data_IF_463758688831
#
_entry.id   IF_463758688831
#
_cell.length_a   1.000
_cell.length_b   1.000
_cell.length_c   1.000
_cell.angle_alpha   90.00
_cell.angle_beta   90.00
_cell.angle_gamma   90.00
#
_symmetry.space_group_name_H-M   'P 1'
#
loop_
_entity.id
_entity.type
_entity.pdbx_description
1 polymer ?
#
# COMPACT_ATOMS: atom_id res chain seq x y z
N UNK A 1 19.61 -43.52 27.52
CA UNK A 1 18.28 -43.45 26.27
C UNK A 1 17.69 -41.81 26.22
N UNK A 2 18.43 -40.56 27.03
CA UNK A 2 17.51 -39.57 27.29
C UNK A 2 18.33 -38.79 26.35
N UNK A 3 18.77 -38.63 25.54
CA UNK A 3 19.69 -37.65 24.73
C UNK A 3 19.25 -38.16 23.40
N UNK A 4 18.70 -39.23 22.59
CA UNK A 4 18.28 -39.98 21.77
C UNK A 4 17.31 -38.55 20.91
N UNK A 5 16.36 -38.07 21.96
CA UNK A 5 14.93 -37.69 22.19
C UNK A 5 15.15 -35.94 22.31
N UNK A 6 16.05 -35.49 23.18
CA UNK A 6 16.54 -34.03 22.84
C UNK A 6 16.95 -33.04 21.76
N UNK A 7 18.09 -33.99 20.95
CA UNK A 7 18.35 -33.56 19.77
C UNK A 7 17.13 -33.39 18.50
N UNK A 8 16.24 -34.13 18.45
CA UNK A 8 15.38 -33.71 17.12
C UNK A 8 14.49 -32.76 17.59
N UNK A 9 13.83 -32.81 18.94
CA UNK A 9 13.10 -31.82 19.89
C UNK A 9 13.47 -30.16 19.59
N UNK A 10 15.10 -29.58 19.76
CA UNK A 10 15.70 -28.74 19.66
C UNK A 10 16.18 -27.80 18.12
N UNK A 11 15.94 -29.24 17.36
CA UNK A 11 15.72 -28.36 15.73
C UNK A 11 14.49 -28.13 15.32
N UNK A 12 13.41 -28.80 16.01
CA UNK A 12 11.52 -28.98 15.23
C UNK A 12 11.54 -28.01 15.84
N UNK A 13 11.53 -27.64 16.98
CA UNK A 13 10.89 -26.09 17.85
C UNK A 13 11.15 -25.08 17.30
N UNK A 14 12.53 -24.36 16.60
CA UNK A 14 12.66 -22.82 16.10
C UNK A 14 12.47 -23.25 14.56
N UNK A 15 11.95 -24.04 13.52
CA UNK A 15 11.36 -24.69 12.43
C UNK A 15 9.81 -23.95 12.72
N UNK A 16 8.85 -24.73 13.55
CA UNK A 16 7.91 -24.83 13.90
C UNK A 16 7.40 -23.42 14.21
N UNK A 17 8.14 -22.05 15.61
CA UNK A 17 8.16 -21.46 15.44
C UNK A 17 8.42 -20.49 14.35
N UNK A 18 9.29 -20.51 13.54
CA UNK A 18 9.48 -19.62 12.28
C UNK A 18 8.24 -19.98 11.72
N UNK A 19 7.81 -20.89 11.39
CA UNK A 19 6.97 -21.05 10.53
C UNK A 19 5.21 -20.46 11.10
N UNK A 20 5.27 -20.51 12.21
CA UNK A 20 4.66 -19.75 12.72
C UNK A 20 4.44 -18.48 12.96
N UNK A 21 5.78 -17.56 12.78
CA UNK A 21 6.01 -16.28 12.45
C UNK A 21 5.35 -16.36 11.53
N UNK A 22 6.09 -16.92 10.35
CA UNK A 22 5.89 -16.86 8.55
C UNK A 22 4.28 -16.63 8.40
N UNK A 23 3.38 -17.39 8.61
CA UNK A 23 1.96 -17.59 8.68
C UNK A 23 1.13 -16.50 9.22
N UNK A 24 1.83 -16.19 10.66
CA UNK A 24 0.99 -14.75 11.38
C UNK A 24 1.92 -13.00 10.42
N UNK A 25 3.07 -13.23 9.48
CA UNK A 25 3.21 -12.29 8.74
C UNK A 25 2.51 -12.19 7.59
N UNK A 26 2.37 -13.06 7.03
CA UNK A 26 1.14 -13.30 6.07
C UNK A 26 -0.20 -13.05 6.29
N UNK A 27 -0.68 -13.60 7.12
CA UNK A 27 -1.65 -12.94 7.42
C UNK A 27 -2.10 -11.60 7.76
N UNK A 28 -1.22 -11.04 8.67
CA UNK A 28 -1.04 -9.68 8.65
C UNK A 28 -0.87 -8.89 7.57
N UNK A 29 -0.53 -9.00 6.55
CA UNK A 29 0.09 -8.58 5.20
C UNK A 29 -1.45 -8.51 4.34
N UNK A 30 -1.87 -9.69 4.51
CA UNK A 30 -3.02 -10.07 3.68
C UNK A 30 -4.33 -9.43 4.39
N UNK A 31 -3.99 -8.95 5.93
CA UNK A 31 -5.17 -8.39 6.17
C UNK A 31 -5.38 -7.15 6.12
N UNK A 32 -6.55 -7.11 5.41
CA UNK A 32 -7.40 -5.13 5.16
C UNK A 32 -8.30 -5.46 4.45
N UNK A 33 -8.85 -4.32 4.15
CA UNK A 33 -9.39 -3.90 2.95
C UNK A 33 -8.86 -3.05 1.50
N UNK A 34 -8.43 -3.88 0.71
CA UNK A 34 -7.67 -3.13 -0.36
C UNK A 34 -8.17 -2.02 -0.81
N UNK A 35 -8.01 -0.65 -1.58
CA UNK A 35 -8.50 0.32 -2.00
C UNK A 35 -7.60 0.51 -2.96
N UNK A 36 -7.92 1.33 -4.19
CA UNK A 36 -7.60 2.04 -4.95
C UNK A 36 -7.44 3.64 -4.84
N UNK A 37 -6.45 4.81 -4.79
CA UNK A 37 -6.59 5.91 -4.58
C UNK A 37 -5.43 6.77 -5.41
N UNK A 38 -6.61 7.72 -6.35
CA UNK A 38 -5.56 8.62 -6.77
C UNK A 38 -4.46 9.14 -6.23
N UNK A 39 -3.09 9.61 -7.10
CA UNK A 39 -2.32 10.02 -6.39
C UNK A 39 -1.58 11.71 -7.61
N UNK A 40 -1.48 12.36 -7.01
CA UNK A 40 -0.91 13.67 -6.85
C UNK A 40 0.51 14.49 -6.95
N UNK A 41 0.89 15.60 -6.90
CA UNK A 41 2.21 16.03 -6.30
C UNK A 41 3.31 15.74 -6.22
N UNK A 42 3.81 14.56 -7.61
CA UNK A 42 5.02 14.01 -7.30
C UNK A 42 6.76 15.07 -8.07
N UNK A 43 7.43 15.23 -7.26
CA UNK A 43 8.52 15.78 -7.22
C UNK A 43 9.58 14.76 -8.79
N UNK A 44 9.65 15.28 -9.91
CA UNK A 44 10.37 14.35 -10.86
C UNK A 44 12.13 14.29 -10.41
N UNK A 45 11.92 15.20 -9.63
CA UNK A 45 13.86 15.66 -9.00
C UNK A 45 14.01 14.30 -7.64
N UNK A 46 13.18 14.26 -7.28
CA UNK A 46 13.25 12.62 -6.48
C UNK A 46 13.76 11.50 -6.88
N UNK A 47 13.42 10.74 -8.05
CA UNK A 47 13.89 9.85 -8.76
C UNK A 47 15.16 9.90 -9.34
N UNK A 48 15.97 11.27 -9.43
CA UNK A 48 17.08 11.32 -9.54
C UNK A 48 18.26 11.63 -8.21
N UNK A 49 17.87 11.17 -6.85
CA UNK A 49 18.54 11.00 -6.02
C UNK A 49 18.27 9.71 -5.11
N UNK A 50 17.60 8.54 -5.75
CA UNK A 50 17.46 7.26 -5.16
C UNK A 50 16.29 6.61 -5.45
N UNK A 51 15.72 6.90 -6.44
CA UNK A 51 14.48 6.23 -7.08
C UNK A 51 13.34 5.95 -6.21
N UNK A 52 12.95 7.27 -5.31
CA UNK A 52 11.72 7.14 -4.48
C UNK A 52 11.02 7.89 -5.32
N UNK A 53 9.51 7.74 -5.31
CA UNK A 53 8.63 9.14 -5.70
C UNK A 53 7.59 9.05 -4.49
N UNK A 54 7.66 10.62 -3.94
CA UNK A 54 6.86 10.92 -3.26
C UNK A 54 5.93 11.39 -3.88
N UNK A 55 4.64 11.26 -3.24
CA UNK A 55 3.15 11.54 -3.61
C UNK A 55 2.52 12.44 -2.63
N UNK A 56 0.92 12.59 -3.00
CA UNK A 56 0.39 13.10 -2.36
C UNK A 56 -1.17 12.27 -2.53
N UNK A 57 -1.79 11.62 -1.84
CA UNK A 57 -2.67 11.36 -1.84
C UNK A 57 -3.92 12.25 -2.22
N UNK A 58 -4.68 11.86 -3.25
CA UNK A 58 -6.25 12.54 -3.77
C UNK A 58 -7.04 12.34 -3.34
N UNK A 59 -8.19 12.47 -2.27
CA UNK A 59 -8.98 11.85 -1.72
C UNK A 59 -10.42 12.46 -2.25
N UNK A 60 -11.19 11.29 -2.70
CA UNK A 60 -12.10 11.67 -2.53
C UNK A 60 -13.62 12.35 -1.53
N UNK A 61 -13.57 13.62 -1.17
CA UNK A 61 -14.40 13.62 -0.06
C UNK A 61 -15.57 13.42 -0.53
N UNK A 62 -16.58 12.99 0.82
CA UNK A 62 -17.85 12.88 0.58
C UNK A 62 -18.48 14.24 1.38
N UNK A 63 -18.47 15.31 0.19
CA UNK A 63 -18.95 16.54 0.33
C UNK A 63 -17.94 17.94 0.68
N UNK A 64 -18.16 18.57 1.60
CA UNK A 64 -17.25 19.45 1.45
C UNK A 64 -15.55 19.37 1.73
N UNK A 65 -14.58 19.37 1.71
CA UNK A 65 -13.14 18.97 1.79
C UNK A 65 -13.07 19.71 3.38
N UNK A 66 -13.04 19.31 4.53
CA UNK A 66 -12.59 19.91 5.77
C UNK A 66 -11.48 20.86 5.55
N UNK A 67 -11.55 21.95 6.00
CA UNK A 67 -10.41 22.93 6.04
C UNK A 67 -9.05 22.69 6.48
N UNK A 68 -8.96 21.42 7.43
CA UNK A 68 -7.88 20.73 8.47
C UNK A 68 -8.32 19.28 8.28
N UNK A 69 -6.88 18.35 7.93
CA UNK A 69 -7.03 17.43 8.09
C UNK A 69 -7.82 16.61 8.99
N UNK A 70 -8.11 16.23 9.22
CA UNK A 70 -9.22 15.11 10.51
C UNK A 70 -7.87 14.06 10.80
N UNK A 71 -7.90 14.13 12.02
CA UNK A 71 -7.45 12.93 12.79
C UNK A 71 -7.31 11.05 12.26
N UNK A 72 -8.61 10.85 11.90
CA UNK A 72 -9.21 9.63 11.50
C UNK A 72 -10.26 9.91 10.19
N UNK A 73 -10.07 9.36 9.32
CA UNK A 73 -10.75 9.18 8.25
C UNK A 73 -11.46 8.01 8.10
N UNK A 74 -12.81 8.10 7.35
CA UNK A 74 -13.47 7.18 7.27
C UNK A 74 -13.83 6.99 6.12
N UNK A 75 -13.17 5.07 5.39
CA UNK A 75 -13.60 5.04 4.11
C UNK A 75 -14.74 4.13 3.80
N UNK A 76 -15.00 4.73 2.82
CA UNK A 76 -16.97 3.92 2.36
C UNK A 76 -16.86 3.19 0.79
N UNK A 77 -16.88 2.75 0.35
CA UNK A 77 -16.75 1.98 -0.94
C UNK A 77 -17.49 2.82 -1.89
N UNK A 78 -16.39 3.61 -2.99
CA UNK A 78 -16.88 4.29 -3.94
C UNK A 78 -18.24 2.90 -4.83
N UNK A 79 -18.58 3.59 -5.69
CA UNK A 79 -19.68 3.01 -6.69
C UNK A 79 -19.26 2.63 -7.74
N UNK A 80 -17.59 3.18 -8.52
CA UNK A 80 -17.11 2.10 -9.44
C UNK A 80 -16.24 1.15 -9.20
N UNK A 81 -15.30 0.52 -9.86
CA UNK A 81 -14.42 -0.58 -10.12
C UNK A 81 -13.44 -0.12 -10.88
N UNK A 82 -11.93 0.30 -10.36
CA UNK A 82 -11.55 -0.39 -9.01
C UNK A 82 -11.91 0.76 -7.72
N UNK A 83 -12.25 -0.24 -6.84
CA UNK A 83 -12.81 0.35 -5.61
C UNK A 83 -12.09 1.94 -5.10
N UNK A 84 -12.16 3.12 -5.75
CA UNK A 84 -11.84 4.41 -5.31
C UNK A 84 -12.84 4.80 -3.95
N UNK A 85 -12.24 5.07 -2.40
CA UNK A 85 -13.37 5.09 -1.86
C UNK A 85 -13.55 6.60 -1.32
N UNK A 86 -14.60 6.56 -1.28
CA UNK A 86 -15.45 7.71 -0.63
C UNK A 86 -14.84 8.03 0.53
N UNK A 87 -14.07 9.13 0.84
CA UNK A 87 -13.48 9.69 2.35
C UNK A 87 -14.23 10.78 3.12
N UNK A 88 -15.04 10.65 4.69
CA UNK A 88 -15.36 11.43 5.41
C UNK A 88 -14.55 11.50 6.88
N UNK A 89 -14.56 12.77 7.19
CA UNK A 89 -14.04 12.57 9.14
C UNK A 89 -14.61 11.36 9.60
N UNK A 90 -13.99 10.85 10.16
CA UNK A 90 -14.55 9.66 11.52
C UNK A 90 -15.47 10.65 12.76
N UNK A 91 -16.54 10.15 12.50
CA UNK A 91 -17.16 10.24 13.63
C UNK A 91 -18.01 8.83 14.38
N UNK A 92 -18.10 9.16 15.46
CA UNK A 92 -18.47 8.18 16.55
C UNK A 92 -19.31 7.36 16.48
N UNK A 93 -19.98 6.52 15.80
CA UNK A 93 -21.58 5.94 15.66
C UNK A 93 -21.81 5.43 13.92
N UNK A 94 -20.81 6.33 13.16
CA UNK A 94 -20.68 6.06 11.44
C UNK A 94 -20.35 4.91 11.80
N UNK A 95 -20.70 3.60 10.46
CA UNK A 95 -20.57 2.81 10.05
C UNK A 95 -19.70 2.96 8.55
N UNK A 96 -18.21 2.59 8.86
CA UNK A 96 -16.87 2.86 7.91
C UNK A 96 -16.69 1.18 7.09
N UNK A 97 -16.74 1.35 6.24
CA UNK A 97 -15.79 -0.17 5.70
C UNK A 97 -14.41 0.00 5.91
N UNK A 98 -13.39 0.92 6.00
CA UNK A 98 -12.31 0.65 6.74
C UNK A 98 -11.95 2.53 7.12
N UNK A 99 -11.15 2.21 8.06
CA UNK A 99 -10.60 3.34 9.21
C UNK A 99 -8.95 3.64 9.07
N UNK A 100 -8.67 5.03 8.52
CA UNK A 100 -7.80 5.34 8.58
C UNK A 100 -7.09 5.98 9.87
N UNK A 101 -5.74 6.13 10.07
CA UNK A 101 -5.24 7.76 11.23
C UNK A 101 -4.30 8.51 9.98
N UNK A 102 -4.75 9.67 10.55
CA UNK A 102 -4.74 10.97 9.41
C UNK A 102 -3.51 11.34 9.37
N UNK A 103 -2.37 10.47 9.96
CA UNK A 103 -1.09 10.90 10.00
C UNK A 103 -0.01 10.99 8.98
N UNK A 104 -0.79 9.35 8.50
CA UNK A 104 -0.36 8.55 7.19
C UNK A 104 -1.17 9.02 6.01
N UNK A 105 -1.70 10.05 6.05
CA UNK A 105 -2.71 10.32 4.73
C UNK A 105 -2.13 12.02 4.31
N UNK A 106 -0.98 12.45 4.47
CA UNK A 106 -0.51 13.64 3.74
C UNK A 106 0.28 13.54 2.10
N UNK A 107 1.04 12.91 2.95
CA UNK A 107 2.69 12.30 1.97
C UNK A 107 2.79 10.94 1.78
N UNK A 108 3.22 10.09 1.04
CA UNK A 108 3.98 8.61 1.11
C UNK A 108 5.18 8.85 -0.10
N UNK A 109 5.79 8.04 0.29
CA UNK A 109 7.05 7.29 -0.15
C UNK A 109 6.88 6.09 -0.85
N UNK A 110 7.21 6.02 -2.02
CA UNK A 110 7.67 4.62 -2.49
C UNK A 110 8.91 4.23 -3.18
N UNK A 111 10.02 3.01 -2.88
CA UNK A 111 11.15 2.93 -3.84
C UNK A 111 10.42 2.54 -4.90
N UNK A 112 11.05 2.87 -6.48
CA UNK A 112 11.24 2.27 -7.66
C UNK A 112 12.06 1.83 -8.37
N UNK A 113 12.62 0.81 -8.29
CA UNK A 113 13.46 -0.04 -8.80
C UNK A 113 13.96 0.70 -10.34
N UNK A 114 15.09 0.99 -10.23
CA UNK A 114 16.45 1.65 -11.55
C UNK A 114 15.38 1.14 -12.81
N UNK A 115 15.23 -0.24 -13.31
CA UNK A 115 14.70 -0.64 -14.43
C UNK A 115 13.29 0.40 -15.10
N UNK A 116 12.50 0.54 -14.09
CA UNK A 116 11.25 0.96 -14.30
C UNK A 116 11.50 2.72 -14.13
N UNK A 117 12.75 3.27 -13.38
CA UNK A 117 12.57 4.45 -13.33
C UNK A 117 12.34 5.64 -14.24
N UNK A 118 13.27 5.11 -15.61
CA UNK A 118 13.05 5.78 -16.50
C UNK A 118 11.66 5.97 -17.55
N UNK A 119 10.90 4.45 -17.66
CA UNK A 119 9.77 4.21 -18.23
C UNK A 119 8.61 5.19 -17.34
N UNK A 120 8.91 4.78 -16.02
CA UNK A 120 7.95 6.07 -14.78
C UNK A 120 8.26 7.32 -15.11
N UNK A 121 9.48 7.92 -15.07
CA UNK A 121 9.63 9.39 -15.51
C UNK A 121 8.77 9.69 -17.20
N UNK A 122 8.90 8.88 -17.66
CA UNK A 122 8.55 9.49 -19.21
C UNK A 122 6.99 9.61 -19.02
N UNK A 123 6.54 8.67 -17.84
CA UNK A 123 5.33 8.61 -18.54
C UNK A 123 4.33 9.62 -17.12
N UNK A 124 5.04 10.41 -16.20
CA UNK A 124 4.91 11.34 -15.32
C UNK A 124 5.30 12.86 -16.39
N UNK A 125 5.92 12.88 -17.02
CA UNK A 125 6.15 14.03 -17.88
C UNK A 125 5.16 14.25 -18.99
N UNK A 126 4.55 12.73 -19.29
CA UNK A 126 3.43 13.09 -20.02
C UNK A 126 2.16 12.83 -19.60
N UNK A 127 1.56 13.24 -18.10
CA UNK A 127 0.77 13.23 -17.25
C UNK A 127 -0.27 12.20 -17.78
N UNK A 128 0.87 11.02 -17.55
CA UNK A 128 -0.08 9.85 -17.39
C UNK A 128 -0.91 9.60 -15.99
N UNK A 129 -2.11 9.54 -15.59
CA UNK A 129 -3.01 9.45 -14.65
C UNK A 129 -2.03 7.90 -13.96
N UNK A 130 -1.56 8.65 -12.68
CA UNK A 130 -1.57 7.32 -11.23
C UNK A 130 -2.22 7.43 -10.16
N UNK A 131 -2.41 6.45 -9.67
CA UNK A 131 -3.00 5.64 -8.43
C UNK A 131 -1.99 5.06 -7.81
N UNK A 132 -2.62 4.47 -6.33
CA UNK A 132 -1.77 3.66 -5.42
C UNK A 132 -2.90 2.46 -5.31
N UNK A 133 -2.20 1.61 -5.25
CA UNK A 133 -2.81 0.26 -4.63
C UNK A 133 -2.57 0.66 -2.90
N UNK A 134 -3.68 0.25 -2.23
CA UNK A 134 -3.47 0.22 -0.73
C UNK A 134 -4.39 -0.40 0.10
N UNK A 135 -3.61 -1.07 1.31
CA UNK A 135 -4.71 -2.00 2.16
C UNK A 135 -4.77 -1.06 3.64
N UNK A 136 -6.04 -1.02 4.50
CA UNK A 136 -6.68 -0.27 5.50
C UNK A 136 -6.14 -1.19 5.98
N UNK A 137 -4.92 -1.31 7.44
CA UNK A 137 -5.03 -2.21 8.55
C UNK A 137 -5.81 -1.93 9.33
N UNK A 138 -6.22 -3.13 10.62
CA UNK A 138 -6.82 -3.04 11.24
C UNK A 138 -6.58 -1.66 12.41
N UNK A 139 -5.39 -1.39 12.68
CA UNK A 139 -5.00 -0.46 13.44
C UNK A 139 -5.16 1.29 13.16
N UNK A 140 -5.38 1.59 12.04
CA UNK A 140 -5.72 2.89 11.17
C UNK A 140 -4.74 2.91 10.14
N UNK A 141 -3.33 2.34 10.64
CA UNK A 141 -2.48 1.99 9.19
C UNK A 141 -2.37 1.34 7.85
N UNK A 142 -1.91 2.77 6.95
CA UNK A 142 -1.77 1.63 5.48
C UNK A 142 -0.94 1.23 5.24
N UNK A 143 -0.70 0.72 4.18
CA UNK A 143 0.09 0.07 3.05
C UNK A 143 -0.18 0.33 1.78
N UNK A 144 1.19 0.68 1.54
CA UNK A 144 1.23 0.68 -0.18
C UNK A 144 1.40 -0.65 -0.85
N UNK A 145 0.74 -1.14 -1.14
CA UNK A 145 0.76 -2.49 -2.03
C UNK A 145 1.67 -2.13 -3.63
N UNK A 146 0.98 -1.53 -4.20
CA UNK A 146 1.51 -0.80 -5.41
C UNK A 146 1.31 0.01 -6.16
N UNK A 147 2.21 0.75 -6.94
CA UNK A 147 1.68 1.67 -7.86
C UNK A 147 1.16 1.69 -9.08
N UNK A 148 -0.07 2.55 -9.27
CA UNK A 148 -0.76 1.67 -10.59
C UNK A 148 -0.80 3.08 -11.96
N UNK A 149 -0.30 2.56 -12.57
CA UNK A 149 0.22 3.82 -13.92
C UNK A 149 -0.98 3.59 -15.16
N UNK A 150 -2.06 3.75 -15.55
CA UNK A 150 -2.46 3.95 -16.65
C UNK A 150 -3.28 2.77 -16.32
N UNK A 151 -3.73 2.59 -15.04
CA UNK A 151 -5.02 1.78 -14.41
C UNK A 151 -4.20 0.41 -14.31
N UNK A 152 -3.17 0.08 -14.76
CA UNK A 152 -2.02 -1.02 -14.38
C UNK A 152 -1.46 -1.11 -13.28
N UNK A 153 -1.10 -2.00 -12.67
CA UNK A 153 -0.02 -2.02 -11.08
C UNK A 153 1.65 -2.46 -12.14
N UNK A 154 1.93 -1.31 -11.70
CA UNK A 154 3.61 -1.53 -11.93
C UNK A 154 4.30 -3.07 -11.69
N UNK A 155 3.96 -3.64 -10.71
CA UNK A 155 4.65 -5.43 -10.37
C UNK A 155 3.79 -5.83 -11.92
N UNK A 156 2.94 -5.91 -12.35
CA UNK A 156 2.46 -6.60 -13.79
C UNK A 156 3.99 -5.96 -14.81
N UNK A 157 4.45 -5.04 -14.83
CA UNK A 157 5.89 -4.71 -15.39
C UNK A 157 6.99 -5.10 -15.00
N UNK A 158 7.03 -6.18 -13.65
CA UNK A 158 8.25 -6.59 -13.29
C UNK A 158 7.96 -8.54 -13.59
N UNK A 159 6.74 -9.14 -13.65
CA UNK A 159 6.98 -9.91 -14.50
C UNK A 159 6.96 -10.63 -15.97
N UNK A 160 6.47 -9.31 -16.93
CA UNK A 160 6.84 -9.61 -18.14
C UNK A 160 8.63 -9.27 -18.50
N UNK A 161 9.19 -9.07 -17.20
CA UNK A 161 10.52 -8.73 -18.02
C UNK A 161 11.66 -9.99 -17.14
N UNK A 162 10.76 -11.19 -16.60
CA UNK A 162 11.08 -12.13 -16.15
C UNK A 162 11.13 -13.42 -16.47
N UNK A 163 11.30 -13.72 -17.48
CA UNK A 163 12.05 -14.75 -17.94
C UNK A 163 12.82 -14.78 -19.50
N UNK A 164 13.34 -15.53 -19.99
CA UNK A 164 14.13 -15.63 -21.12
C UNK A 164 15.51 -14.86 -21.16
N UNK A 165 16.41 -15.19 -19.50
CA UNK A 165 17.56 -15.67 -19.79
C UNK A 165 18.59 -16.71 -19.19
#
# INVERSE_FOLDING_TARGET
MRHKILTPVFILVPLVALLAMLGQLEASRKAGMPWRVEIEGYDPRDMLRGHYLTFQYQWAWEGEEPSSFPQKLCLNAGYTSPKTPRVSPYTSGKSCASILSGQELVHSKVYIPEAQAKDLERKLREGVPMAVDIRARTDGSIMVEDLVVDGHPLKAHLQFTGEHL
#
